data_IF_326114353195
#
_entry.id   IF_326114353195
#
_cell.length_a   1.000
_cell.length_b   1.000
_cell.length_c   1.000
_cell.angle_alpha   90.00
_cell.angle_beta   90.00
_cell.angle_gamma   90.00
#
_symmetry.space_group_name_H-M   'P 1'
#
loop_
_entity.id
_entity.type
_entity.pdbx_description
1 polymer ?
#
# COMPACT_ATOMS: atom_id res chain seq x y z
N UNK A 1 17.48 -1.77 -9.74
CA UNK A 1 16.17 -1.02 -9.15
C UNK A 1 16.84 -0.64 -7.66
N UNK A 2 17.27 0.28 -7.20
CA UNK A 2 17.80 0.50 -5.55
C UNK A 2 16.56 0.45 -4.62
N UNK A 3 17.37 0.24 -3.56
CA UNK A 3 16.48 -0.39 -2.23
C UNK A 3 15.72 1.51 -2.32
N UNK A 4 16.42 2.55 -2.04
CA UNK A 4 15.87 3.67 -2.32
C UNK A 4 14.48 3.70 -3.52
N UNK A 5 14.46 3.48 -4.14
CA UNK A 5 12.91 3.39 -5.21
C UNK A 5 11.93 2.22 -4.63
N UNK A 6 12.03 0.38 -4.06
CA UNK A 6 11.67 -0.06 -3.65
C UNK A 6 10.73 0.86 -2.51
N UNK A 7 11.11 2.01 -1.60
CA UNK A 7 10.60 2.23 -0.55
C UNK A 7 10.00 3.19 -1.12
N UNK A 8 10.11 3.97 -1.96
CA UNK A 8 9.20 4.92 -2.59
C UNK A 8 7.97 4.74 -3.18
N UNK A 9 7.94 3.31 -3.91
CA UNK A 9 7.12 2.81 -4.58
C UNK A 9 5.91 2.27 -3.92
N UNK A 10 6.57 1.34 -2.42
CA UNK A 10 6.16 1.25 -1.66
C UNK A 10 5.08 1.97 -0.87
N UNK A 11 5.97 3.22 -0.90
CA UNK A 11 5.08 4.29 0.08
C UNK A 11 3.98 4.90 -1.28
N UNK A 12 3.82 4.89 -2.09
CA UNK A 12 3.38 5.59 -2.85
C UNK A 12 2.24 4.44 -2.92
N UNK A 13 2.42 3.12 -3.22
CA UNK A 13 1.04 2.41 -3.05
C UNK A 13 0.24 2.52 -2.11
N UNK A 14 0.54 3.11 -0.54
CA UNK A 14 0.33 3.27 0.56
C UNK A 14 -0.54 4.31 0.14
N UNK A 15 0.28 5.40 -0.37
CA UNK A 15 -1.08 6.46 -0.41
C UNK A 15 -1.74 6.55 -1.23
N UNK A 16 -1.97 5.89 -2.61
CA UNK A 16 -2.67 5.15 -3.60
C UNK A 16 -3.08 4.39 -3.88
N UNK A 17 -4.00 3.16 -3.11
CA UNK A 17 -4.68 1.68 -3.55
C UNK A 17 -4.77 1.40 -5.04
N UNK A 18 -4.93 2.46 -5.54
CA UNK A 18 -5.80 2.49 -7.16
C UNK A 18 -4.33 2.25 -7.80
N UNK A 19 -3.43 2.75 -7.61
CA UNK A 19 -1.83 2.94 -8.58
C UNK A 19 -1.41 1.74 -8.04
N UNK A 20 -1.41 1.12 -6.38
CA UNK A 20 -0.91 -0.82 -6.32
C UNK A 20 -1.50 -1.88 -7.59
N UNK A 21 -3.11 -1.15 -7.69
CA UNK A 21 -3.64 -2.34 -8.17
C UNK A 21 -3.48 -2.29 -9.88
N UNK A 22 -3.58 -0.51 -10.33
CA UNK A 22 -3.07 -0.74 -11.66
C UNK A 22 -1.19 -0.91 -12.17
N UNK A 23 -0.78 -0.77 -10.93
CA UNK A 23 0.78 -1.59 -11.73
C UNK A 23 0.67 -3.04 -11.59
N UNK A 24 0.10 -3.43 -10.42
CA UNK A 24 0.06 -5.06 -10.50
C UNK A 24 -1.04 -5.70 -11.99
N UNK A 25 -2.01 -5.06 -11.76
CA UNK A 25 -2.62 -5.57 -13.36
C UNK A 25 -1.76 -5.28 -14.58
N UNK A 26 -0.72 -3.99 -14.54
CA UNK A 26 0.10 -3.84 -16.10
C UNK A 26 0.99 -4.67 -16.17
N UNK A 27 1.74 -5.33 -14.57
CA UNK A 27 2.65 -6.52 -14.65
C UNK A 27 2.12 -7.87 -14.60
N UNK A 28 1.07 -8.23 -14.58
CA UNK A 28 0.35 -8.79 -14.68
C UNK A 28 -0.02 -9.44 -16.28
N UNK A 29 -0.32 -8.63 -16.97
CA UNK A 29 -0.28 -8.41 -18.24
C UNK A 29 0.81 -8.49 -18.97
N UNK A 30 2.29 -8.06 -18.90
CA UNK A 30 3.54 -7.62 -19.02
C UNK A 30 3.98 -8.97 -18.71
N UNK A 31 3.79 -9.76 -18.10
CA UNK A 31 3.94 -11.08 -17.83
C UNK A 31 3.73 -12.25 -18.59
N UNK A 32 2.29 -11.98 -19.08
CA UNK A 32 1.52 -13.01 -20.48
C UNK A 32 1.96 -12.55 -21.34
N UNK A 33 2.73 -11.21 -21.35
CA UNK A 33 2.93 -11.17 -22.80
C UNK A 33 4.69 -11.56 -23.30
N UNK A 34 5.31 -11.45 -22.00
CA UNK A 34 7.00 -11.62 -21.90
C UNK A 34 7.79 -12.95 -21.94
N UNK A 35 6.65 -13.46 -20.83
CA UNK A 35 7.23 -15.05 -20.09
C UNK A 35 6.73 -16.03 -20.71
N UNK A 36 5.24 -15.85 -20.85
CA UNK A 36 5.00 -17.20 -21.25
C UNK A 36 4.60 -17.59 -22.98
N UNK A 37 5.01 -18.65 -22.73
CA UNK A 37 5.00 -19.16 -24.32
C UNK A 37 3.10 -20.11 -24.40
N UNK A 38 2.24 -19.28 -25.33
CA UNK A 38 1.28 -20.55 -25.60
C UNK A 38 1.38 -21.52 -25.92
N UNK A 39 0.98 -22.37 -25.43
CA UNK A 39 1.00 -23.49 -25.30
C UNK A 39 -0.63 -23.81 -26.18
N UNK A 40 -0.93 -24.19 -26.74
CA UNK A 40 -2.19 -24.72 -28.05
C UNK A 40 -3.20 -24.92 -27.00
N UNK A 41 -4.49 -24.24 -26.48
CA UNK A 41 -5.47 -24.60 -25.53
C UNK A 41 -6.59 -25.49 -26.09
N UNK A 42 -6.02 -26.59 -25.59
CA UNK A 42 -6.78 -27.81 -25.91
C UNK A 42 -7.10 -28.50 -24.84
N UNK A 43 -7.33 -27.85 -23.52
CA UNK A 43 -8.68 -28.47 -22.94
C UNK A 43 -9.39 -27.52 -22.00
N UNK A 44 -10.22 -26.97 -22.36
CA UNK A 44 -11.44 -26.19 -21.37
C UNK A 44 -11.36 -27.11 -20.23
N UNK A 45 -10.88 -26.30 -18.95
CA UNK A 45 -11.16 -27.07 -17.72
C UNK A 45 -10.16 -27.40 -16.67
N UNK A 46 -8.66 -28.05 -17.50
CA UNK A 46 -7.59 -28.11 -16.29
C UNK A 46 -6.60 -26.93 -16.52
N UNK A 47 -6.00 -27.12 -15.46
CA UNK A 47 -5.08 -26.33 -15.08
C UNK A 47 -4.29 -25.45 -16.06
N UNK A 48 -4.11 -24.16 -16.48
CA UNK A 48 -3.66 -23.80 -17.44
C UNK A 48 -2.08 -23.83 -17.09
N UNK A 49 -1.51 -25.11 -17.77
CA UNK A 49 0.07 -25.05 -17.80
C UNK A 49 0.96 -24.02 -18.39
N UNK A 50 1.72 -23.04 -17.76
CA UNK A 50 2.37 -21.82 -18.98
C UNK A 50 3.87 -22.76 -18.49
N UNK A 51 4.19 -21.81 -20.09
CA UNK A 51 5.87 -22.48 -20.08
C UNK A 51 6.45 -21.30 -19.97
N UNK A 52 7.45 -21.12 -18.90
CA UNK A 52 8.06 -20.03 -18.90
C UNK A 52 9.67 -20.16 -19.83
N UNK A 53 9.46 -18.76 -20.91
CA UNK A 53 10.68 -19.12 -22.73
C UNK A 53 11.80 -18.46 -21.57
N UNK A 54 12.70 -19.15 -21.98
CA UNK A 54 14.42 -18.51 -21.27
C UNK A 54 14.82 -17.25 -22.83
N UNK A 55 14.12 -17.17 -23.74
CA UNK A 55 14.30 -15.73 -24.16
C UNK A 55 14.93 -14.51 -23.79
N UNK A 56 13.56 -13.75 -22.93
CA UNK A 56 13.75 -13.00 -22.35
C UNK A 56 13.26 -12.97 -20.61
N UNK A 57 13.95 -14.15 -20.28
CA UNK A 57 14.02 -13.96 -18.78
C UNK A 57 14.68 -12.99 -17.89
N UNK A 58 15.93 -13.05 -18.43
CA UNK A 58 16.58 -11.71 -17.23
C UNK A 58 16.34 -10.23 -17.58
N UNK A 59 15.64 -10.00 -18.59
CA UNK A 59 14.99 -8.56 -18.53
C UNK A 59 13.59 -8.40 -17.30
N UNK A 60 12.93 -9.74 -17.79
CA UNK A 60 11.82 -10.00 -17.20
C UNK A 60 12.31 -10.31 -15.34
N UNK A 61 12.86 -10.85 -15.01
CA UNK A 61 13.46 -11.18 -13.70
C UNK A 61 14.09 -9.94 -12.91
N UNK A 62 14.50 -8.62 -13.74
CA UNK A 62 14.95 -7.67 -12.78
C UNK A 62 14.04 -6.65 -12.50
N UNK A 63 12.87 -6.87 -13.66
CA UNK A 63 11.41 -6.33 -13.65
C UNK A 63 10.70 -6.55 -11.85
N UNK A 64 10.86 -8.56 -12.25
CA UNK A 64 9.83 -9.02 -11.01
C UNK A 64 10.43 -8.57 -9.56
N UNK A 65 11.71 -9.02 -9.43
CA UNK A 65 12.71 -8.95 -8.12
C UNK A 65 12.45 -7.05 -7.78
N UNK A 66 12.59 -6.22 -8.59
CA UNK A 66 11.81 -4.75 -8.35
C UNK A 66 10.59 -4.85 -7.81
N UNK A 67 9.62 -5.21 -8.57
CA UNK A 67 8.50 -5.38 -7.75
C UNK A 67 8.19 -6.37 -6.55
N UNK A 68 8.68 -7.59 -6.44
CA UNK A 68 9.18 -8.15 -5.50
C UNK A 68 9.23 -7.11 -3.78
N UNK A 69 10.60 -6.19 -4.32
CA UNK A 69 10.94 -5.58 -2.90
C UNK A 69 10.12 -4.63 -2.57
N UNK A 70 9.31 -4.21 -3.28
CA UNK A 70 8.04 -2.91 -3.11
C UNK A 70 7.16 -3.24 -2.26
N UNK A 71 6.31 -4.52 -2.80
CA UNK A 71 5.51 -5.25 -2.30
C UNK A 71 5.94 -5.89 -0.85
N UNK A 72 7.29 -6.01 -0.56
CA UNK A 72 8.25 -5.97 0.98
C UNK A 72 8.03 -4.75 1.76
N UNK A 73 8.32 -3.53 1.03
CA UNK A 73 8.25 -2.58 1.34
C UNK A 73 6.31 -2.02 2.14
N UNK A 74 5.32 -2.27 0.98
CA UNK A 74 4.21 -2.05 1.28
C UNK A 74 4.39 -3.08 2.56
N UNK A 75 4.18 -4.24 2.81
CA UNK A 75 3.71 -5.25 3.45
C UNK A 75 4.23 -4.55 4.76
N UNK A 76 5.42 -3.95 4.60
CA UNK A 76 6.37 -3.58 6.13
C UNK A 76 5.52 -2.59 6.58
N UNK A 77 4.97 -1.43 5.08
CA UNK A 77 4.27 -0.24 6.04
C UNK A 77 2.96 -0.90 6.31
N UNK A 78 2.08 -1.63 6.00
CA UNK A 78 0.92 -2.22 6.19
C UNK A 78 0.76 -3.74 6.35
N UNK A 79 1.23 -4.03 7.76
CA UNK A 79 1.39 -5.23 8.51
C UNK A 79 -0.21 -5.83 8.76
N UNK A 80 -0.94 -5.58 8.35
CA UNK A 80 -2.29 -6.19 8.70
C UNK A 80 -2.85 -6.45 7.00
N UNK A 81 -2.12 -6.23 5.93
CA UNK A 81 -2.96 -6.04 4.48
C UNK A 81 -3.33 -7.73 4.09
N UNK A 82 -4.00 -7.82 3.62
CA UNK A 82 -4.42 -9.17 2.89
C UNK A 82 -4.25 -9.79 1.53
N UNK A 83 -3.49 -8.68 1.17
CA UNK A 83 -2.42 -9.16 0.26
C UNK A 83 -1.55 -9.92 0.48
N UNK A 84 -1.62 -10.90 -0.36
CA UNK A 84 -0.46 -12.03 -0.70
C UNK A 84 0.51 -11.27 -1.19
N UNK A 85 1.53 -10.94 -0.35
CA UNK A 85 2.78 -10.07 -0.58
C UNK A 85 3.76 -10.66 -1.82
N UNK A 86 3.92 -12.12 -1.45
CA UNK A 86 5.04 -13.00 -1.44
C UNK A 86 4.77 -13.68 -2.90
N UNK A 87 3.76 -12.82 -3.37
CA UNK A 87 2.94 -13.96 -5.13
C UNK A 87 4.05 -13.70 -5.90
N UNK A 88 4.89 -12.73 -6.12
CA UNK A 88 5.58 -13.00 -7.45
C UNK A 88 6.74 -14.03 -6.94
N UNK A 89 7.32 -14.60 -5.97
CA UNK A 89 8.24 -15.36 -5.37
C UNK A 89 8.02 -16.51 -6.44
N UNK A 90 7.10 -17.41 -6.45
CA UNK A 90 7.47 -18.96 -7.33
C UNK A 90 7.79 -18.01 -9.01
N UNK A 91 7.27 -17.38 -9.49
CA UNK A 91 7.11 -16.84 -11.04
C UNK A 91 8.46 -16.53 -10.78
N UNK A 92 9.18 -15.73 -9.91
CA UNK A 92 10.74 -15.17 -9.75
C UNK A 92 11.80 -16.26 -10.04
N UNK A 93 11.38 -17.18 -9.15
CA UNK A 93 11.81 -18.92 -9.13
C UNK A 93 11.76 -19.37 -10.56
N UNK A 94 10.60 -19.54 -11.02
CA UNK A 94 10.90 -20.30 -12.60
C UNK A 94 11.09 -19.35 -13.25
N UNK A 95 11.22 -18.23 -13.87
CA UNK A 95 11.79 -17.60 -14.36
C UNK A 95 13.73 -17.57 -14.67
N UNK A 96 13.62 -17.26 -13.11
CA UNK A 96 15.47 -17.67 -12.63
C UNK A 96 15.97 -18.69 -13.43
N UNK A 97 15.04 -19.81 -13.02
CA UNK A 97 15.56 -21.38 -13.36
C UNK A 97 15.27 -21.26 -15.09
N UNK A 98 14.51 -20.93 -15.46
CA UNK A 98 14.56 -20.82 -16.88
C UNK A 98 15.73 -20.21 -17.79
N UNK A 99 15.89 -19.08 -16.78
CA UNK A 99 17.37 -18.57 -17.96
C UNK A 99 18.61 -19.05 -17.37
N UNK A 100 18.39 -19.50 -16.12
CA UNK A 100 20.04 -20.02 -16.17
C UNK A 100 20.13 -21.68 -16.40
N UNK A 101 19.29 -22.48 -16.85
CA UNK A 101 19.29 -23.61 -17.42
C UNK A 101 19.30 -23.27 -18.57
N UNK A 102 19.01 -22.55 -19.15
CA UNK A 102 18.38 -22.11 -21.03
C UNK A 102 17.39 -23.03 -21.60
N UNK A 103 16.80 -23.06 -20.31
CA UNK A 103 15.25 -24.49 -20.75
C UNK A 103 14.43 -24.08 -20.22
N UNK A 104 13.31 -24.66 -21.24
CA UNK A 104 12.15 -23.75 -20.67
C UNK A 104 11.31 -24.51 -19.16
N UNK A 105 10.65 -23.96 -18.14
CA UNK A 105 10.34 -24.50 -16.94
C UNK A 105 8.68 -24.13 -17.01
N UNK A 106 7.99 -25.19 -16.70
CA UNK A 106 6.55 -25.59 -16.50
C UNK A 106 6.00 -24.45 -14.80
N UNK A 107 5.13 -23.98 -15.52
CA UNK A 107 4.64 -22.88 -14.06
C UNK A 107 3.07 -22.67 -13.81
N UNK A 108 2.81 -23.49 -12.85
CA UNK A 108 1.64 -23.60 -12.58
C UNK A 108 0.54 -22.86 -11.93
N UNK A 109 1.84 -21.63 -10.73
CA UNK A 109 1.17 -21.08 -10.06
C UNK A 109 0.56 -19.46 -11.12
N UNK A 110 -0.01 -19.53 -12.11
CA UNK A 110 -0.71 -18.28 -12.49
C UNK A 110 -1.71 -17.88 -11.77
N UNK A 111 -2.72 -19.14 -11.68
CA UNK A 111 -3.89 -18.47 -11.36
C UNK A 111 -3.86 -17.95 -9.68
N UNK A 112 -2.94 -18.74 -9.42
CA UNK A 112 -2.92 -17.67 -7.82
C UNK A 112 -2.53 -16.55 -7.79
N UNK A 113 -1.71 -16.10 -8.60
CA UNK A 113 -1.10 -15.20 -9.27
C UNK A 113 -2.23 -14.04 -9.55
N UNK A 114 -2.91 -14.31 -10.83
CA UNK A 114 -4.30 -13.47 -10.92
C UNK A 114 -5.24 -13.33 -10.44
N UNK A 115 -5.78 -14.39 -9.21
CA UNK A 115 -6.93 -14.14 -7.90
C UNK A 115 -6.37 -13.01 -6.81
N UNK A 116 -4.67 -13.13 -6.72
CA UNK A 116 -4.02 -12.53 -5.56
C UNK A 116 -4.14 -11.00 -6.88
N UNK A 117 -3.53 -10.48 -7.78
CA UNK A 117 -4.42 -9.10 -8.55
C UNK A 117 -5.54 -8.94 -8.56
N UNK A 118 -6.57 -9.63 -8.60
CA UNK A 118 -8.42 -9.18 -8.64
C UNK A 118 -8.23 -9.31 -7.11
N UNK A 119 -7.84 -9.59 -6.27
CA UNK A 119 -8.79 -9.13 -4.87
C UNK A 119 -7.80 -7.83 -4.66
N UNK A 120 -6.31 -7.82 -4.92
CA UNK A 120 -6.06 -6.20 -4.64
C UNK A 120 -7.15 -5.41 -5.75
N UNK A 121 -7.59 -5.46 -6.89
CA UNK A 121 -8.22 -4.44 -7.56
C UNK A 121 -9.80 -4.38 -6.66
N UNK A 122 -10.30 -5.69 -6.44
CA UNK A 122 -11.31 -5.62 -5.58
C UNK A 122 -11.51 -4.71 -4.29
N UNK A 123 -10.44 -4.56 -3.42
CA UNK A 123 -9.61 -4.03 -2.23
C UNK A 123 -9.44 -2.91 -2.66
N UNK A 124 -8.57 -2.21 -3.60
CA UNK A 124 -8.33 -0.81 -3.71
C UNK A 124 -10.07 -0.35 -4.48
N UNK A 125 -10.50 -0.92 -5.35
CA UNK A 125 -12.22 -0.58 -5.81
C UNK A 125 -12.75 -0.34 -4.20
N UNK A 126 -12.85 -0.76 -3.59
CA UNK A 126 -13.47 -0.88 -2.39
C UNK A 126 -12.97 0.50 -1.19
N UNK A 127 -11.86 0.51 -1.56
CA UNK A 127 -11.13 1.84 -0.57
C UNK A 127 -11.54 3.26 -1.44
N UNK A 128 -11.24 2.85 -2.40
CA UNK A 128 -12.01 4.16 -3.68
C UNK A 128 -13.51 4.65 -3.15
N UNK A 129 -14.14 3.23 -3.21
CA UNK A 129 -16.01 3.50 -3.27
C UNK A 129 -15.82 3.85 -1.59
N UNK A 130 -15.38 3.55 -0.82
CA UNK A 130 -15.51 4.03 0.48
C UNK A 130 -14.95 5.87 0.75
N UNK A 131 -14.21 5.92 -0.39
CA UNK A 131 -13.65 7.28 -0.38
C UNK A 131 -14.94 8.47 -1.58
N UNK A 132 -15.50 7.31 -2.45
CA UNK A 132 -16.22 8.21 -3.93
C UNK A 132 -17.89 8.00 -3.13
N UNK A 133 -18.01 7.37 -2.30
CA UNK A 133 -19.68 7.61 -2.09
C UNK A 133 -19.80 8.82 -1.50
N UNK A 134 -20.77 9.56 -2.40
CA UNK A 134 -20.75 10.71 -2.38
C UNK A 134 -21.47 11.20 -1.23
N UNK A 135 -21.66 12.58 -0.73
CA UNK A 135 -21.38 12.50 0.48
C UNK A 135 -22.57 13.17 1.22
N UNK A 136 -23.07 12.95 2.51
CA UNK A 136 -24.41 13.15 3.10
C UNK A 136 -23.99 14.54 4.00
N UNK A 137 -23.78 16.18 3.30
CA UNK A 137 -23.57 17.27 4.04
C UNK A 137 -22.10 17.38 4.86
N UNK A 138 -21.32 16.10 5.52
CA UNK A 138 -20.88 15.92 6.79
C UNK A 138 -19.55 15.42 6.41
N UNK A 139 -19.25 15.38 5.04
CA UNK A 139 -18.04 14.92 4.81
C UNK A 139 -17.47 16.15 4.15
N UNK A 140 -17.72 17.28 3.72
CA UNK A 140 -17.56 18.60 3.71
C UNK A 140 -16.59 18.86 5.08
N UNK A 141 -15.60 18.46 5.81
CA UNK A 141 -15.07 19.29 6.59
C UNK A 141 -13.70 19.86 5.77
N UNK A 142 -13.72 21.14 5.00
CA UNK A 142 -12.55 22.07 4.52
C UNK A 142 -11.68 21.88 5.65
N UNK A 143 -11.13 20.74 5.56
CA UNK A 143 -10.02 20.56 6.72
C UNK A 143 -8.40 21.84 6.08
N UNK A 144 -8.89 22.69 6.18
CA UNK A 144 -7.33 23.91 5.72
C UNK A 144 -6.63 23.14 6.64
N UNK A 145 -5.20 23.20 6.11
CA UNK A 145 -4.19 22.81 6.71
C UNK A 145 -2.79 24.01 6.52
N UNK A 146 -2.81 24.73 7.44
CA UNK A 146 -2.17 25.87 7.34
C UNK A 146 -0.98 25.56 8.03
N UNK A 147 -0.06 26.10 7.16
CA UNK A 147 1.88 25.78 8.20
C UNK A 147 2.15 27.00 8.21
N UNK A 148 2.59 27.46 9.54
CA UNK A 148 2.90 29.06 9.51
C UNK A 148 4.08 28.86 10.75
N UNK A 149 5.11 29.15 10.01
CA UNK A 149 6.54 28.33 10.82
C UNK A 149 6.49 26.97 11.60
N UNK A 150 6.78 26.86 13.08
CA UNK A 150 6.66 25.68 14.13
C UNK A 150 5.10 25.39 14.14
N UNK A 151 4.46 25.72 13.75
CA UNK A 151 2.90 25.55 13.84
C UNK A 151 2.18 25.18 12.83
N UNK A 152 1.27 24.55 12.73
CA UNK A 152 0.22 23.86 11.88
C UNK A 152 -1.21 24.21 12.38
N UNK A 153 -2.25 24.58 11.85
CA UNK A 153 -3.57 25.44 12.14
C UNK A 153 -4.17 24.48 11.38
N UNK A 154 -5.37 23.35 11.78
CA UNK A 154 -5.62 22.82 11.59
C UNK A 154 -7.27 23.04 11.84
N UNK A 155 -7.96 23.37 10.74
CA UNK A 155 -9.25 23.94 10.24
C UNK A 155 -10.76 23.12 10.20
N UNK A 156 -11.36 22.91 10.73
CA UNK A 156 -12.43 22.12 10.08
C UNK A 156 -13.97 23.11 10.03
N UNK A 157 -14.94 22.65 8.83
CA UNK A 157 -15.92 24.23 8.71
C UNK A 157 -16.94 23.87 9.49
N UNK A 158 -17.12 22.70 10.30
CA UNK A 158 -17.99 22.48 11.19
C UNK A 158 -17.88 22.24 12.56
N UNK A 159 -16.79 22.09 12.89
CA UNK A 159 -16.53 22.51 14.42
C UNK A 159 -14.35 23.06 14.35
N UNK A 160 -14.37 24.67 15.16
CA UNK A 160 -13.40 24.80 15.74
C UNK A 160 -11.96 24.85 14.94
N UNK A 161 -11.05 25.30 15.11
CA UNK A 161 -9.53 25.10 14.72
C UNK A 161 -8.70 24.86 15.94
N UNK A 162 -7.67 23.50 15.78
CA UNK A 162 -6.74 22.97 16.48
C UNK A 162 -5.21 23.56 16.15
N UNK A 163 -4.46 24.51 16.83
CA UNK A 163 -3.12 24.66 16.80
C UNK A 163 -2.39 23.26 16.96
N UNK A 164 -1.84 22.52 16.25
CA UNK A 164 -0.84 21.57 16.53
C UNK A 164 0.79 23.01 16.66
N UNK A 165 1.12 22.35 17.88
CA UNK A 165 2.31 23.29 18.28
C UNK A 165 3.70 21.91 18.49
N UNK A 166 5.15 22.30 18.11
CA UNK A 166 5.92 21.29 17.85
C UNK A 166 6.07 20.46 17.11
N UNK A 167 7.12 19.78 17.01
CA UNK A 167 7.97 18.85 16.32
C UNK A 167 7.60 17.12 16.48
N UNK A 168 6.65 17.32 17.25
CA UNK A 168 5.88 15.63 17.86
C UNK A 168 4.74 15.41 17.36
N UNK A 169 3.71 16.10 17.32
CA UNK A 169 2.56 16.48 16.75
C UNK A 169 2.15 16.74 15.77
N UNK A 170 2.46 17.68 14.98
CA UNK A 170 3.24 17.97 13.25
C UNK A 170 3.06 17.01 12.74
N UNK A 171 4.44 16.02 12.53
CA UNK A 171 4.65 14.75 11.93
C UNK A 171 3.68 13.74 12.30
N UNK A 172 3.15 13.50 13.59
CA UNK A 172 2.07 12.35 13.52
C UNK A 172 0.77 12.44 13.14
N UNK A 173 0.20 13.81 13.30
CA UNK A 173 -0.84 14.10 12.66
C UNK A 173 -0.82 14.37 11.16
N UNK A 174 0.23 14.35 10.68
CA UNK A 174 0.42 14.31 8.67
C UNK A 174 0.65 13.72 8.39
N UNK A 175 1.11 12.10 9.23
CA UNK A 175 1.36 10.95 8.70
C UNK A 175 0.18 10.22 8.92
N UNK A 176 -0.46 9.98 9.86
CA UNK A 176 -2.36 10.08 9.83
C UNK A 176 -3.07 10.45 8.72
N UNK A 177 -2.77 11.51 8.33
CA UNK A 177 -3.46 12.27 7.70
C UNK A 177 -3.25 11.87 5.87
N UNK A 178 -1.61 11.45 6.09
CA UNK A 178 -1.49 11.26 4.34
C UNK A 178 -2.34 9.63 4.48
N UNK A 179 -2.19 8.68 5.08
CA UNK A 179 -2.35 7.32 5.05
C UNK A 179 -3.84 7.26 6.06
N UNK A 180 -4.73 8.25 5.91
CA UNK A 180 -5.96 8.22 6.00
C UNK A 180 -7.34 6.71 5.68
N UNK A 181 -6.06 6.11 4.75
CA UNK A 181 -6.86 4.93 4.25
C UNK A 181 -6.86 3.68 4.72
N UNK A 182 -5.43 3.76 5.80
CA UNK A 182 -4.40 3.11 6.10
C UNK A 182 -5.00 2.69 8.03
N UNK A 183 -4.60 1.44 7.97
CA UNK A 183 -3.96 1.24 9.35
C UNK A 183 -2.08 1.31 9.28
N UNK A 184 -2.10 2.55 10.11
CA UNK A 184 -0.36 2.42 9.96
C UNK A 184 0.22 1.90 11.55
N UNK A 185 1.30 0.89 10.96
CA UNK A 185 2.06 0.97 12.59
C UNK A 185 2.87 1.54 12.96
N UNK A 186 3.04 0.96 14.52
CA UNK A 186 4.37 1.95 14.92
C UNK A 186 5.61 2.24 14.20
N UNK A 187 5.74 1.41 13.14
CA UNK A 187 7.49 1.23 12.50
C UNK A 187 7.13 2.17 11.41
N UNK A 188 5.77 2.05 11.03
CA UNK A 188 5.45 2.67 9.58
C UNK A 188 5.22 3.95 10.02
N UNK A 189 5.12 4.69 11.20
CA UNK A 189 4.78 6.29 11.72
C UNK A 189 6.72 6.42 12.14
N UNK A 190 7.29 5.52 12.10
CA UNK A 190 8.22 6.36 12.47
C UNK A 190 9.50 6.53 11.61
N UNK A 191 8.87 5.70 9.94
CA UNK A 191 9.47 5.91 8.86
C UNK A 191 9.32 7.09 8.32
N UNK A 192 7.60 8.17 8.08
CA UNK A 192 7.52 8.74 8.03
C UNK A 192 7.83 9.95 8.76
N UNK A 193 7.73 10.32 10.30
CA UNK A 193 8.85 10.94 11.26
C UNK A 193 10.16 10.38 11.69
N UNK A 194 11.13 10.47 11.38
CA UNK A 194 12.65 10.09 11.69
C UNK A 194 12.69 10.32 12.81
N UNK A 195 12.16 11.80 13.32
CA UNK A 195 12.73 12.70 14.43
C UNK A 195 12.09 11.56 15.79
N UNK A 196 10.79 11.02 15.60
CA UNK A 196 10.58 10.68 16.18
C UNK A 196 10.60 9.30 17.23
N UNK A 197 10.61 8.94 18.64
CA UNK A 197 11.17 8.14 19.06
C UNK A 197 10.11 7.36 19.55
N UNK A 198 10.08 5.55 19.79
CA UNK A 198 9.16 4.69 20.13
C UNK A 198 8.56 4.93 21.62
N UNK A 199 9.13 4.99 22.04
CA UNK A 199 9.00 4.98 23.93
C UNK A 199 7.83 6.36 24.36
N UNK A 200 8.03 7.15 23.18
CA UNK A 200 6.56 8.71 23.36
C UNK A 200 5.72 8.36 22.38
N UNK A 201 5.68 7.52 21.92
CA UNK A 201 4.45 7.60 20.43
C UNK A 201 3.37 7.28 20.93
N UNK A 202 2.94 6.38 22.11
CA UNK A 202 2.26 6.06 23.10
C UNK A 202 1.67 7.21 23.61
N UNK A 203 2.34 8.23 24.62
CA UNK A 203 2.23 9.42 24.95
C UNK A 203 1.79 10.36 24.11
N UNK A 204 2.46 10.30 22.89
CA UNK A 204 2.20 11.38 21.61
C UNK A 204 0.88 11.14 20.93
N UNK A 205 0.10 9.81 20.93
CA UNK A 205 -0.94 9.56 20.29
C UNK A 205 -2.07 10.29 21.41
N UNK A 206 -1.83 9.72 23.02
CA UNK A 206 -2.77 9.87 23.65
C UNK A 206 -3.31 11.94 23.91
N UNK A 207 -2.02 12.11 23.43
CA UNK A 207 -1.82 14.03 23.42
C UNK A 207 -2.86 14.27 22.07
N UNK A 208 -2.18 13.77 20.69
CA UNK A 208 -2.93 14.04 20.09
C UNK A 208 -4.61 13.79 19.87
N UNK A 209 -4.98 12.42 20.15
CA UNK A 209 -6.42 11.96 20.57
C UNK A 209 -7.21 13.42 21.10
N UNK A 210 -6.61 13.93 22.36
CA UNK A 210 -7.33 14.97 22.84
C UNK A 210 -7.30 16.28 22.38
N UNK A 211 -6.38 16.15 21.63
CA UNK A 211 -6.21 17.82 21.02
C UNK A 211 -7.17 17.23 19.56
N UNK A 212 -7.36 16.22 18.80
CA UNK A 212 -8.17 15.90 18.25
C UNK A 212 -9.88 15.93 18.00
N UNK A 213 -10.50 15.48 19.49
CA UNK A 213 -11.70 15.24 19.32
C UNK A 213 -12.50 16.90 19.58
N UNK A 214 -11.21 18.17 20.06
CA UNK A 214 -12.01 19.56 19.43
C UNK A 214 -12.35 19.64 18.32
N UNK A 215 -11.43 18.89 17.33
CA UNK A 215 -12.24 19.24 15.07
C UNK A 215 -12.76 17.59 15.25
N UNK A 216 -13.44 16.93 15.89
CA UNK A 216 -14.52 15.88 16.04
C UNK A 216 -13.54 14.27 15.24
N UNK A 217 -12.05 14.73 14.97
CA UNK A 217 -11.17 13.40 14.93
C UNK A 217 -10.86 12.58 15.93
N UNK A 218 -10.26 11.11 15.53
CA UNK A 218 -10.00 10.38 16.84
C UNK A 218 -8.89 9.28 16.10
N UNK A 219 -7.99 9.15 16.81
CA UNK A 219 -7.20 7.82 16.37
C UNK A 219 -7.64 6.69 17.20
N UNK A 220 -7.84 5.83 16.53
CA UNK A 220 -8.68 4.27 16.68
C UNK A 220 -7.31 3.35 16.66
N UNK A 221 -7.53 3.01 17.49
CA UNK A 221 -6.23 1.31 17.58
C UNK A 221 -7.32 0.15 17.34
N UNK A 222 -7.04 -0.38 16.49
CA UNK A 222 -7.73 -1.80 15.56
C UNK A 222 -6.40 -2.46 15.58
N UNK A 223 -6.54 -3.76 16.62
CA UNK A 223 -5.49 -4.73 16.65
C UNK A 223 -3.73 -4.13 17.10
N UNK A 224 -3.01 -4.16 15.55
CA UNK A 224 -1.59 -3.90 16.07
C UNK A 224 -0.98 -2.17 15.62
N UNK A 225 -2.64 -1.54 14.80
CA UNK A 225 -1.99 -0.33 13.94
C UNK A 225 -3.22 0.62 14.57
N UNK A 226 -2.92 1.89 14.37
CA UNK A 226 -3.19 3.08 14.74
C UNK A 226 -3.96 3.34 12.92
N UNK A 227 -5.52 4.16 13.55
CA UNK A 227 -6.28 4.53 12.35
C UNK A 227 -6.64 6.28 12.82
N UNK A 228 -6.70 7.10 11.59
CA UNK A 228 -7.44 8.50 11.59
C UNK A 228 -8.75 8.17 11.42
N UNK A 229 -9.72 8.20 11.79
CA UNK A 229 -11.60 8.52 11.56
C UNK A 229 -12.20 9.73 12.46
N UNK A 230 -13.12 10.35 11.89
CA UNK A 230 -14.16 10.77 12.37
C UNK A 230 -14.62 10.50 14.19
N UNK A 231 -14.49 11.48 15.00
CA UNK A 231 -15.65 10.37 16.15
C UNK A 231 -16.94 10.36 15.72
N UNK A 232 -17.37 8.61 15.97
CA UNK A 232 -19.03 8.57 15.97
C UNK A 232 -19.62 9.30 16.54
N UNK A 233 -20.62 9.98 15.85
CA UNK A 233 -21.76 10.24 17.47
C UNK A 233 -22.00 9.64 17.96
#
# INVERSE_FOLDING_TARGET
MSNREAKSQGKQWVESPEILAEDLRRRLDFIYKNVFEARDAASVGIARDYTVAPGNGAEVLEILVADDSALWEYRRLIPETRMKYRMLQPLIEAVRQAVETKSPVQFSGIMELEEAVVAVEHWAKKQAYRAAEVPLRSDLLRTTIEQLGDELIVRTDQDGSIKLRGTVNIPMFLAFWRAHKHRLSTEAFLEIDPGSKHIYLERHRTRLCSQLQDILLELVVEGNGVRLQRCRK
#
